data_IF_558442630821
#
_entry.id   IF_558442630821
#
_cell.length_a   1.000
_cell.length_b   1.000
_cell.length_c   1.000
_cell.angle_alpha   90.00
_cell.angle_beta   90.00
_cell.angle_gamma   90.00
#
_symmetry.space_group_name_H-M   'P 1'
#
loop_
_entity.id
_entity.type
_entity.pdbx_description
1 polymer ?
#
# COMPACT_ATOMS: atom_id res chain seq x y z
N UNK A 1 0.58 -23.27 5.43
CA UNK A 1 0.72 -21.98 6.12
C UNK A 1 -0.32 -21.80 6.84
N UNK A 2 -0.61 -21.14 7.62
CA UNK A 2 -1.88 -20.43 8.72
C UNK A 2 -2.35 -19.24 7.87
N UNK A 3 -3.56 -19.75 7.89
CA UNK A 3 -4.34 -18.35 6.83
C UNK A 3 -4.14 -17.23 7.83
N UNK A 4 -4.69 -16.20 7.32
CA UNK A 4 -3.98 -14.51 7.48
C UNK A 4 -4.95 -14.41 8.21
N UNK A 5 -6.56 -15.20 8.54
CA UNK A 5 -7.24 -15.00 9.84
C UNK A 5 -7.06 -16.10 10.73
N UNK A 6 -5.51 -16.47 10.70
CA UNK A 6 -5.15 -17.10 12.25
C UNK A 6 -4.13 -16.72 12.86
N UNK A 7 -3.80 -15.54 12.15
CA UNK A 7 -2.50 -14.77 12.58
C UNK A 7 -3.01 -13.83 14.21
N UNK A 8 -4.04 -14.58 14.93
CA UNK A 8 -4.34 -13.13 15.96
C UNK A 8 -3.15 -12.66 16.82
N UNK A 9 -2.06 -12.93 16.99
CA UNK A 9 -0.97 -12.38 17.88
C UNK A 9 -0.53 -10.99 16.89
N UNK A 10 -0.85 -11.31 15.49
CA UNK A 10 -0.33 -9.71 15.04
C UNK A 10 -1.27 -8.96 14.90
N UNK A 11 -2.44 -8.69 14.64
CA UNK A 11 -3.79 -8.01 14.74
C UNK A 11 -3.65 -7.65 16.18
N UNK A 12 -3.21 -8.21 17.20
CA UNK A 12 -3.48 -7.87 18.72
C UNK A 12 -1.94 -7.12 19.05
N UNK A 13 -1.04 -7.26 18.24
CA UNK A 13 0.15 -6.33 18.55
C UNK A 13 -0.03 -4.88 17.74
N UNK A 14 -0.51 -4.88 16.72
CA UNK A 14 -0.84 -3.96 15.89
C UNK A 14 -1.95 -3.02 16.49
N UNK A 15 -3.32 -3.51 17.46
CA UNK A 15 -4.12 -2.92 17.91
C UNK A 15 -3.62 -2.14 18.89
N UNK A 16 -2.83 -3.20 19.85
CA UNK A 16 -1.79 -2.09 21.28
C UNK A 16 -1.35 -1.28 20.99
N UNK A 17 -0.07 -1.23 19.29
CA UNK A 17 0.77 -0.12 18.62
C UNK A 17 -0.12 0.98 18.47
N UNK A 18 -1.64 0.78 18.15
CA UNK A 18 -2.03 1.96 17.22
C UNK A 18 -3.01 2.21 18.37
N UNK A 19 -3.29 2.12 20.06
CA UNK A 19 -3.70 2.29 21.31
C UNK A 19 -2.69 3.05 22.21
N UNK A 20 -1.18 2.54 21.96
CA UNK A 20 -0.09 3.23 22.27
C UNK A 20 0.08 4.60 21.63
N UNK A 21 -0.56 5.14 20.44
CA UNK A 21 -0.24 6.25 19.48
C UNK A 21 1.01 6.02 19.14
N UNK A 22 1.79 4.66 18.95
CA UNK A 22 2.46 4.22 17.87
C UNK A 22 2.82 5.11 16.46
N UNK A 23 4.05 5.34 15.72
CA UNK A 23 4.12 5.73 14.36
C UNK A 23 3.67 5.14 13.14
N UNK A 24 3.49 5.76 12.77
CA UNK A 24 2.43 5.08 11.55
C UNK A 24 3.81 3.73 10.69
N UNK A 25 4.90 3.95 10.71
CA UNK A 25 5.93 3.70 10.25
C UNK A 25 6.18 2.84 11.29
N UNK A 26 5.84 2.35 12.45
CA UNK A 26 5.76 1.25 13.44
C UNK A 26 4.65 0.43 13.24
N UNK A 27 3.64 0.76 13.02
CA UNK A 27 2.35 0.15 12.98
C UNK A 27 2.66 -0.88 11.42
N UNK A 28 3.27 -0.16 10.62
CA UNK A 28 3.52 -0.71 8.96
C UNK A 28 4.07 -1.20 9.47
N UNK A 29 5.57 -1.73 9.50
CA UNK A 29 6.53 -2.75 10.16
C UNK A 29 5.73 -3.83 10.94
N UNK A 30 4.87 -3.51 12.00
CA UNK A 30 4.24 -4.92 12.41
C UNK A 30 3.51 -5.84 11.49
N UNK A 31 2.77 -4.87 10.84
CA UNK A 31 1.40 -5.37 9.81
C UNK A 31 2.60 -5.75 8.52
N UNK A 32 4.08 -5.63 8.16
CA UNK A 32 4.36 -6.39 7.20
C UNK A 32 4.82 -8.17 7.64
N UNK A 33 4.55 -8.55 8.54
CA UNK A 33 4.78 -9.70 9.33
C UNK A 33 3.12 -10.55 8.98
N UNK A 34 2.33 -9.62 8.67
CA UNK A 34 1.38 -10.36 8.08
C UNK A 34 1.15 -10.91 7.20
N UNK A 35 1.05 -12.70 6.92
CA UNK A 35 0.98 -13.18 5.72
C UNK A 35 -0.77 -13.51 5.14
N UNK A 36 -0.50 -12.59 4.25
CA UNK A 36 -2.48 -12.60 3.19
C UNK A 36 -2.46 -13.80 2.04
N UNK A 37 -1.42 -14.63 1.91
CA UNK A 37 -1.15 -15.25 1.25
C UNK A 37 -1.73 -14.98 -0.71
N UNK A 38 -1.89 -15.57 -1.74
CA UNK A 38 -1.93 -14.92 -2.73
C UNK A 38 -2.96 -14.65 -3.45
N UNK A 39 -3.99 -15.78 -2.21
CA UNK A 39 -5.73 -15.40 -2.79
C UNK A 39 -6.09 -14.59 -2.10
N UNK A 40 -6.47 -14.10 -0.67
CA UNK A 40 -6.96 -13.72 0.05
C UNK A 40 -7.04 -11.84 -0.39
N UNK A 41 -5.93 -11.10 -0.99
CA UNK A 41 -5.94 -10.14 -1.05
C UNK A 41 -6.97 -9.85 -2.68
N UNK A 42 -6.97 -10.55 -3.51
CA UNK A 42 -8.15 -10.09 -4.61
C UNK A 42 -9.54 -10.27 -4.04
N UNK A 43 -9.70 -11.63 -3.61
CA UNK A 43 -11.02 -11.99 -2.46
C UNK A 43 -11.49 -10.97 -0.85
N UNK A 44 -10.64 -10.61 -0.49
CA UNK A 44 -10.58 -9.00 0.26
C UNK A 44 -11.34 -7.70 -0.04
N UNK A 45 -10.83 -7.38 -1.89
CA UNK A 45 -11.08 -6.47 -2.71
C UNK A 45 -12.41 -6.47 -2.84
N UNK A 46 -12.68 -7.61 -3.25
CA UNK A 46 -14.36 -7.99 -3.89
C UNK A 46 -15.65 -8.39 -2.61
N UNK A 47 -14.35 -8.14 -1.11
CA UNK A 47 -15.44 -8.38 -0.14
C UNK A 47 -15.88 -6.86 0.24
N UNK A 48 -14.38 -6.16 0.74
CA UNK A 48 -14.79 -4.60 0.46
C UNK A 48 -15.57 -4.29 -0.33
N UNK A 49 -16.15 -4.19 -1.33
CA UNK A 49 -16.31 -3.76 -2.49
C UNK A 49 -18.10 -3.67 -2.50
N UNK A 50 -18.49 -5.32 -1.52
CA UNK A 50 -19.12 -5.96 -1.38
C UNK A 50 -20.26 -5.48 0.43
N UNK A 51 -18.83 -5.10 0.91
CA UNK A 51 -19.49 -4.48 2.72
C UNK A 51 -19.88 -2.93 2.45
N UNK A 52 -20.19 -2.32 1.79
CA UNK A 52 -20.36 -1.31 1.34
C UNK A 52 -21.40 -0.18 2.31
N UNK A 53 -22.27 -1.58 3.37
CA UNK A 53 -23.27 -0.65 4.30
C UNK A 53 -23.28 -1.09 5.74
N UNK A 54 -22.68 -2.37 6.03
CA UNK A 54 -22.63 -2.50 7.68
C UNK A 54 -21.48 -3.32 8.62
N UNK A 55 -20.91 -3.94 7.90
CA UNK A 55 -20.58 -5.07 8.77
C UNK A 55 -18.65 -4.89 8.75
N UNK A 56 -17.95 -3.85 9.06
CA UNK A 56 -16.81 -3.64 9.31
C UNK A 56 -16.27 -3.99 10.00
N UNK A 57 -15.36 -5.18 10.48
CA UNK A 57 -14.34 -5.63 11.77
C UNK A 57 -13.22 -5.41 11.65
N UNK A 58 -12.25 -4.97 13.05
CA UNK A 58 -11.03 -4.50 13.29
C UNK A 58 -9.98 -5.43 11.94
N UNK A 59 -9.92 -6.78 11.64
CA UNK A 59 -9.31 -7.15 11.20
C UNK A 59 -9.19 -7.21 9.13
N UNK A 60 -10.61 -6.57 9.04
CA UNK A 60 -10.95 -6.24 7.64
C UNK A 60 -9.90 -5.68 7.24
N UNK A 61 -10.20 -4.41 8.54
CA UNK A 61 -9.52 -3.15 7.55
C UNK A 61 -8.09 -3.03 8.00
N UNK A 62 -7.56 -4.02 8.77
CA UNK A 62 -5.92 -4.47 8.98
C UNK A 62 -5.35 -4.77 7.49
N UNK A 63 -6.43 -6.09 7.44
CA UNK A 63 -6.11 -6.73 6.06
C UNK A 63 -6.17 -5.74 4.79
N UNK A 64 -7.35 -4.99 4.69
CA UNK A 64 -7.06 -4.09 3.03
C UNK A 64 -5.56 -3.27 3.70
N UNK A 65 -5.35 -2.51 4.65
CA UNK A 65 -3.77 -1.69 4.58
C UNK A 65 -2.91 -2.34 4.59
N UNK A 66 -2.52 -3.55 4.99
CA UNK A 66 -1.84 -4.70 4.54
C UNK A 66 -1.52 -5.51 2.80
N UNK A 67 -2.77 -5.51 2.51
CA UNK A 67 -3.25 -5.25 1.12
C UNK A 67 -2.46 -4.19 0.06
N UNK A 68 -2.89 -3.28 0.34
CA UNK A 68 -2.67 -1.86 -0.06
C UNK A 68 -1.00 -1.98 -0.07
N UNK A 69 -0.47 -2.17 1.43
CA UNK A 69 1.55 -1.92 1.60
C UNK A 69 1.89 -2.72 0.88
N UNK A 70 1.21 -4.10 0.94
CA UNK A 70 2.18 -5.12 -0.20
C UNK A 70 2.25 -4.74 -1.50
N UNK A 71 0.92 -3.95 -2.19
CA UNK A 71 1.02 -3.67 -3.57
C UNK A 71 1.92 -2.01 -3.92
N UNK A 72 1.81 -1.31 -2.41
CA UNK A 72 2.92 -0.54 -2.31
C UNK A 72 4.70 -0.95 -2.79
N UNK A 73 4.53 -1.59 -1.96
CA UNK A 73 5.88 -1.87 -1.89
C UNK A 73 6.47 -2.81 -2.82
N UNK A 74 5.51 -3.33 -3.21
CA UNK A 74 6.21 -3.90 -5.03
C UNK A 74 5.94 -3.13 -6.13
N UNK A 75 5.38 -1.78 -6.10
CA UNK A 75 5.08 -0.80 -6.62
C UNK A 75 6.41 -0.30 -6.72
N UNK A 76 6.69 0.05 -5.07
CA UNK A 76 8.65 1.08 -5.05
C UNK A 76 9.53 0.05 -5.54
N UNK A 77 9.97 -1.23 -5.67
CA UNK A 77 10.76 -2.13 -6.07
C UNK A 77 10.60 -1.65 -6.97
N UNK A 78 10.00 -1.65 -8.55
CA UNK A 78 9.52 -1.40 -9.85
C UNK A 78 10.29 -0.17 -10.08
N UNK A 79 9.74 1.28 -9.06
CA UNK A 79 9.61 2.29 -9.17
C UNK A 79 11.11 2.67 -8.69
N UNK A 80 11.99 2.10 -8.06
CA UNK A 80 13.26 2.03 -8.11
C UNK A 80 14.30 1.53 -9.12
N UNK A 81 13.97 0.34 -9.46
CA UNK A 81 14.44 0.09 -10.91
C UNK A 81 14.21 1.27 -12.21
N UNK A 82 13.29 1.82 -12.15
CA UNK A 82 12.64 2.72 -13.61
C UNK A 82 13.77 3.63 -12.76
N UNK A 83 13.92 4.21 -11.79
CA UNK A 83 14.67 5.32 -11.40
C UNK A 83 16.05 5.00 -11.47
N UNK A 84 16.70 3.84 -11.46
CA UNK A 84 18.23 3.52 -11.77
C UNK A 84 18.22 3.40 -12.94
N UNK A 85 17.32 2.93 -13.91
CA UNK A 85 17.37 2.92 -15.23
C UNK A 85 17.14 4.81 -15.86
N UNK A 86 16.11 5.24 -15.42
CA UNK A 86 16.10 6.72 -15.61
C UNK A 86 18.03 7.39 -15.80
N UNK A 87 18.42 7.17 -14.77
CA UNK A 87 19.84 7.79 -13.91
C UNK A 87 20.78 7.08 -15.46
N UNK A 88 20.73 5.74 -15.60
CA UNK A 88 21.95 5.14 -16.60
C UNK A 88 21.58 6.21 -17.98
N UNK A 89 20.57 5.93 -18.59
CA UNK A 89 19.84 6.50 -19.96
C UNK A 89 20.40 8.09 -19.83
N UNK A 90 19.62 8.38 -18.58
CA UNK A 90 20.38 9.73 -18.52
C UNK A 90 21.87 10.56 -18.85
N UNK A 91 22.82 9.34 -18.10
CA UNK A 91 24.31 9.92 -18.49
C UNK A 91 24.70 9.11 -19.53
N UNK A 92 24.23 7.92 -20.23
CA UNK A 92 24.61 8.10 -21.48
C UNK A 92 24.12 9.05 -22.65
N UNK A 93 22.92 9.24 -22.45
CA UNK A 93 22.56 10.71 -23.07
C UNK A 93 23.07 12.29 -22.79
N UNK A 94 23.70 12.45 -21.89
CA UNK A 94 24.32 13.76 -21.62
C UNK A 94 25.80 13.48 -22.35
N UNK A 95 26.52 12.54 -22.76
CA UNK A 95 27.96 12.41 -23.41
C UNK A 95 27.63 11.98 -24.71
N UNK A 96 26.53 11.84 -25.25
CA UNK A 96 26.10 12.01 -26.60
C UNK A 96 24.93 12.80 -26.46
N UNK A 97 24.74 13.40 -27.85
CA UNK A 97 23.21 14.31 -28.14
C UNK A 97 22.27 13.02 -28.39
N UNK A 98 21.04 13.75 -27.35
CA UNK A 98 19.75 12.32 -27.62
C UNK A 98 18.91 12.57 -28.66
N UNK A 99 18.66 10.84 -28.96
CA UNK A 99 17.72 11.10 -30.41
C UNK A 99 16.22 11.53 -29.53
N UNK A 100 15.07 11.44 -30.48
CA UNK A 100 14.15 12.23 -30.14
C UNK A 100 13.00 10.86 -29.31
N UNK A 101 13.71 9.71 -29.25
CA UNK A 101 12.58 8.31 -28.73
C UNK A 101 13.36 8.66 -26.96
N UNK A 102 14.75 8.79 -27.16
CA UNK A 102 15.61 8.67 -25.68
C UNK A 102 14.46 9.97 -24.88
N UNK A 103 14.66 11.40 -25.70
CA UNK A 103 14.09 12.31 -24.78
C UNK A 103 12.49 11.75 -24.74
N UNK A 104 11.97 11.61 -25.24
CA UNK A 104 10.15 11.16 -25.11
C UNK A 104 10.54 9.77 -23.96
N UNK A 105 11.10 9.38 -24.22
CA UNK A 105 11.20 8.11 -23.16
C UNK A 105 11.62 8.82 -21.21
N UNK A 106 12.82 9.70 -21.17
CA UNK A 106 13.11 10.21 -20.56
C UNK A 106 12.00 10.99 -19.65
N UNK A 107 10.94 11.77 -20.81
CA UNK A 107 9.87 12.71 -20.15
C UNK A 107 8.98 12.09 -19.34
N UNK A 108 8.47 10.63 -20.63
CA UNK A 108 7.49 9.80 -19.81
C UNK A 108 7.46 9.32 -18.57
N UNK A 109 9.15 8.80 -18.42
CA UNK A 109 9.83 8.15 -17.02
C UNK A 109 9.65 8.95 -15.78
N UNK A 110 9.75 10.54 -16.15
CA UNK A 110 9.56 11.56 -15.35
C UNK A 110 8.21 11.71 -14.65
N UNK A 111 7.47 11.90 -15.70
CA UNK A 111 5.90 11.77 -15.53
C UNK A 111 4.89 10.77 -14.77
N UNK A 112 5.60 9.59 -14.96
CA UNK A 112 5.58 8.59 -13.70
C UNK A 112 6.11 8.12 -12.80
N UNK A 113 7.22 8.39 -12.87
CA UNK A 113 8.06 9.07 -11.59
C UNK A 113 7.01 9.60 -10.09
N UNK A 114 6.88 11.00 -10.58
CA UNK A 114 6.12 12.63 -9.77
C UNK A 114 4.93 11.89 -9.89
N UNK A 115 4.37 11.09 -10.83
CA UNK A 115 2.46 10.20 -10.65
C UNK A 115 2.53 9.15 -9.30
N UNK A 116 3.55 8.33 -9.02
CA UNK A 116 3.79 7.24 -8.92
C UNK A 116 4.08 8.21 -6.87
N UNK A 117 4.93 9.16 -6.91
CA UNK A 117 5.43 10.03 -5.39
C UNK A 117 3.96 10.36 -5.19
N UNK A 118 3.06 11.08 -5.87
CA UNK A 118 2.00 11.81 -5.13
C UNK A 118 1.07 10.73 -4.93
N UNK A 119 0.98 9.51 -5.91
CA UNK A 119 0.33 8.23 -4.88
C UNK A 119 0.11 7.84 -4.09
N UNK A 120 2.09 7.57 -3.51
CA UNK A 120 2.72 7.18 -2.34
C UNK A 120 2.28 8.29 -1.08
N UNK A 121 1.96 9.75 -1.55
CA UNK A 121 2.01 10.35 -0.75
C UNK A 121 0.59 10.79 0.28
N UNK A 122 -0.68 10.16 -1.07
CA UNK A 122 -1.89 10.04 -1.01
C UNK A 122 -2.19 8.37 0.19
N UNK A 123 -1.48 7.76 -0.11
CA UNK A 123 -1.66 6.78 0.50
C UNK A 123 -1.20 6.81 2.36
N UNK A 124 -0.05 7.09 2.46
CA UNK A 124 0.74 7.92 3.42
C UNK A 124 -0.26 8.56 4.43
N UNK A 125 -0.70 9.69 3.80
CA UNK A 125 -2.01 10.72 4.74
C UNK A 125 -2.92 9.88 4.88
N UNK A 126 -3.42 8.73 3.69
CA UNK A 126 -4.72 7.90 3.73
C UNK A 126 -4.03 6.70 5.46
N UNK A 127 -3.07 6.31 5.87
CA UNK A 127 -2.32 5.04 6.57
C UNK A 127 -2.93 6.19 7.81
N UNK A 128 -2.35 7.30 8.29
CA UNK A 128 -2.25 8.11 9.02
C UNK A 128 -3.81 8.62 9.30
N UNK A 129 -4.70 8.86 8.59
CA UNK A 129 -6.42 9.22 9.21
C UNK A 129 -6.63 7.84 9.47
N UNK A 130 -6.33 6.80 8.57
CA UNK A 130 -6.89 5.33 9.17
C UNK A 130 -6.40 5.35 10.12
N UNK A 131 -5.22 5.04 10.56
CA UNK A 131 -4.83 4.67 12.30
C UNK A 131 -5.29 6.08 13.15
N UNK A 132 -5.54 6.96 13.17
CA UNK A 132 -5.90 7.69 13.78
C UNK A 132 -8.04 7.45 14.13
N UNK A 133 -8.50 7.26 13.37
CA UNK A 133 -9.88 6.46 13.64
C UNK A 133 -9.96 5.30 14.00
N UNK A 134 -8.99 4.40 13.91
CA UNK A 134 -9.18 3.44 14.73
C UNK A 134 -8.64 3.72 16.03
N UNK A 135 -7.38 4.36 16.44
CA UNK A 135 -6.88 5.11 17.58
C UNK A 135 -8.28 5.33 18.52
N UNK A 136 -9.04 6.09 18.09
CA UNK A 136 -9.76 6.48 18.41
C UNK A 136 -11.53 5.63 18.76
N UNK A 137 -11.34 5.13 17.88
CA UNK A 137 -12.14 3.43 18.31
C UNK A 137 -12.20 2.59 19.33
N UNK A 138 -10.81 2.56 19.22
CA UNK A 138 -9.92 1.75 20.59
C UNK A 138 -10.29 2.48 22.03
N UNK A 139 -9.55 3.78 21.80
CA UNK A 139 -10.29 4.81 22.81
C UNK A 139 -11.49 4.61 23.50
N UNK A 140 -12.17 4.64 22.64
CA UNK A 140 -14.07 4.16 23.02
C UNK A 140 -14.27 3.07 23.47
N UNK A 141 -13.60 1.87 23.73
CA UNK A 141 -13.82 0.76 24.47
C UNK A 141 -13.77 0.91 25.70
N UNK A 142 -14.61 0.54 26.87
CA UNK A 142 -14.35 0.43 27.76
C UNK A 142 -13.26 -0.88 28.51
N UNK A 143 -13.15 -1.67 27.45
CA UNK A 143 -12.46 -3.10 27.55
C UNK A 143 -10.98 -3.40 26.95
N UNK A 144 -10.42 -2.17 26.03
CA UNK A 144 -9.43 -2.02 25.12
C UNK A 144 -8.52 -3.00 26.64
N UNK A 145 -7.98 -2.87 26.95
CA UNK A 145 -7.00 -2.98 28.26
C UNK A 145 -7.34 -4.99 28.57
N UNK A 146 -8.74 -5.30 28.20
CA UNK A 146 -8.84 -6.67 27.85
C UNK A 146 -9.00 -7.37 26.56
N UNK A 147 -8.40 -6.89 25.22
CA UNK A 147 -7.84 -7.36 24.05
C UNK A 147 -7.13 -8.23 24.14
N UNK A 148 -7.13 -9.63 23.53
CA UNK A 148 -6.45 -10.78 23.58
C UNK A 148 -6.75 -11.30 22.43
N UNK A 149 -5.57 -12.24 22.18
CA UNK A 149 -5.90 -13.11 20.60
C UNK A 149 -7.13 -14.15 20.79
N UNK A 150 -8.06 -14.26 21.94
CA UNK A 150 -9.07 -15.16 21.64
C UNK A 150 -10.10 -14.09 21.30
N UNK A 151 -10.60 -12.97 21.53
CA UNK A 151 -11.20 -11.73 21.04
C UNK A 151 -10.99 -10.90 20.31
N UNK A 152 -9.99 -10.53 19.57
CA UNK A 152 -9.72 -9.97 18.76
C UNK A 152 -10.23 -10.14 17.28
N UNK A 153 -10.55 -11.68 17.10
CA UNK A 153 -10.96 -12.16 15.71
C UNK A 153 -12.61 -11.56 16.01
N UNK A 154 -13.22 -10.90 17.30
CA UNK A 154 -14.57 -10.82 17.18
C UNK A 154 -15.05 -9.25 17.39
N UNK A 155 -13.45 -8.64 16.74
CA UNK A 155 -13.71 -7.09 17.26
C UNK A 155 -14.34 -6.21 15.78
N UNK A 156 -15.91 -6.17 16.17
CA UNK A 156 -16.27 -5.42 15.49
C UNK A 156 -16.50 -3.93 15.45
N UNK A 157 -16.27 -3.32 14.51
CA UNK A 157 -16.62 -1.26 14.66
C UNK A 157 -18.12 -1.23 15.09
N UNK A 158 -18.43 0.35 16.09
CA UNK A 158 -19.20 0.56 15.64
C UNK A 158 -19.57 1.18 14.56
N UNK A 159 -20.58 1.50 14.05
CA UNK A 159 -21.65 2.09 13.32
C UNK A 159 -20.60 3.73 12.92
N UNK A 160 -20.91 4.25 13.91
CA UNK A 160 -19.86 5.78 13.97
C UNK A 160 -18.55 5.14 13.69
N UNK A 161 -17.74 4.70 14.17
CA UNK A 161 -16.41 4.05 13.53
C UNK A 161 -16.52 3.97 12.00
N UNK A 162 -17.48 3.27 11.50
CA UNK A 162 -17.39 2.91 10.60
C UNK A 162 -17.76 3.87 9.19
N UNK A 163 -18.96 4.83 9.64
CA UNK A 163 -18.54 5.84 9.08
C UNK A 163 -17.79 6.93 9.02
N UNK A 164 -16.47 6.77 9.45
CA UNK A 164 -15.47 7.28 9.89
C UNK A 164 -14.51 6.93 8.91
N UNK A 165 -14.20 5.82 9.16
CA UNK A 165 -13.08 4.75 8.26
C UNK A 165 -13.57 4.90 6.85
N UNK A 166 -14.97 4.99 6.02
CA UNK A 166 -15.95 4.48 4.81
C UNK A 166 -14.89 5.42 4.17
N UNK A 167 -14.43 6.67 3.93
CA UNK A 167 -14.30 7.42 2.95
C UNK A 167 -12.99 7.59 2.51
N UNK A 168 -12.16 7.02 4.11
CA UNK A 168 -10.65 6.26 3.84
C UNK A 168 -10.25 5.01 3.34
N UNK A 169 -11.28 4.00 3.29
CA UNK A 169 -11.57 2.71 2.51
C UNK A 169 -11.30 3.15 1.38
N UNK A 170 -12.72 4.06 1.01
CA UNK A 170 -12.49 4.24 -0.57
C UNK A 170 -10.93 4.63 -1.27
N UNK A 171 -10.28 5.38 -0.22
CA UNK A 171 -9.33 5.87 -0.74
C UNK A 171 -7.63 5.17 -0.90
N UNK A 172 -7.68 4.03 -0.13
CA UNK A 172 -7.30 3.25 -0.48
C UNK A 172 -7.44 2.03 -1.44
N UNK A 173 -9.07 1.83 -1.81
CA UNK A 173 -9.35 1.15 -2.89
C UNK A 173 -8.60 2.02 -4.54
N UNK A 174 -8.95 3.35 -4.29
CA UNK A 174 -8.29 4.40 -5.52
C UNK A 174 -7.11 3.96 -5.43
N UNK A 175 -5.96 3.96 -4.65
CA UNK A 175 -4.78 3.68 -4.57
C UNK A 175 -4.15 2.68 -5.06
N UNK A 176 -4.89 0.98 -4.42
CA UNK A 176 -4.62 0.16 -4.77
C UNK A 176 -4.96 0.20 -6.64
N UNK A 177 -5.70 0.69 -7.01
CA UNK A 177 -6.34 0.29 -8.41
C UNK A 177 -5.30 0.98 -9.08
N UNK A 178 -4.44 2.42 -9.08
CA UNK A 178 -2.94 2.83 -8.99
C UNK A 178 -2.20 2.41 -9.25
N UNK A 179 -1.96 1.52 -7.95
CA UNK A 179 -0.49 0.36 -7.92
C UNK A 179 -0.53 -0.32 -8.98
N UNK A 180 -2.15 -1.03 -8.97
CA UNK A 180 -2.05 -2.43 -9.98
C UNK A 180 -1.95 -1.99 -11.57
N UNK A 181 -2.27 -0.36 -11.71
CA UNK A 181 -2.30 -0.22 -13.57
C UNK A 181 -0.74 0.66 -13.56
N UNK A 182 -0.47 1.36 -12.33
CA UNK A 182 1.08 1.82 -12.64
C UNK A 182 2.43 0.68 -12.94
N UNK A 183 2.46 -0.22 -12.46
CA UNK A 183 3.43 -1.31 -12.45
C UNK A 183 3.63 -2.18 -13.64
N UNK A 184 2.41 -2.26 -14.45
CA UNK A 184 3.13 -2.78 -15.72
C UNK A 184 3.57 -1.96 -16.60
N UNK A 185 3.18 -0.67 -16.62
CA UNK A 185 3.85 0.73 -17.52
C UNK A 185 5.16 0.90 -16.66
N UNK A 186 5.75 1.14 -15.69
CA UNK A 186 7.06 1.36 -15.67
C UNK A 186 7.53 0.03 -15.57
N UNK A 187 7.07 -1.29 -15.94
CA UNK A 187 8.04 -2.84 -16.68
C UNK A 187 7.92 -2.20 -17.85
N UNK A 188 7.18 -1.41 -18.96
CA UNK A 188 7.48 -1.55 -20.02
C UNK A 188 8.63 -0.46 -20.43
N UNK A 189 8.36 0.68 -19.50
CA UNK A 189 9.46 1.82 -19.86
C UNK A 189 10.66 1.26 -19.10
N UNK A 190 11.01 0.02 -18.00
CA UNK A 190 12.35 -0.61 -17.78
C UNK A 190 12.94 -0.92 -18.83
N UNK A 191 12.08 -1.98 -19.50
CA UNK A 191 12.44 -2.93 -20.87
C UNK A 191 12.77 -1.64 -21.58
N UNK A 192 12.13 -0.57 -22.31
CA UNK A 192 12.29 0.24 -23.21
C UNK A 192 13.94 0.78 -23.14
N UNK A 193 14.02 1.32 -21.80
CA UNK A 193 15.46 1.89 -20.98
C UNK A 193 16.64 0.79 -21.05
N UNK A 194 16.12 -0.51 -20.97
CA UNK A 194 17.17 -1.35 -21.24
C UNK A 194 17.96 -1.68 -22.69
N UNK A 195 16.86 -1.74 -23.39
CA UNK A 195 17.31 -1.61 -24.85
C UNK A 195 17.88 -0.56 -25.21
N UNK A 196 17.62 0.75 -25.11
CA UNK A 196 18.83 2.04 -25.15
C UNK A 196 19.92 1.68 -24.78
N UNK A 197 19.69 1.12 -23.38
CA UNK A 197 21.21 1.14 -22.43
C UNK A 197 21.81 0.23 -23.11
N UNK A 198 21.43 -1.04 -23.86
CA UNK A 198 22.02 -2.14 -24.56
C UNK A 198 22.46 -1.37 -26.21
N UNK A 199 22.09 -0.86 -26.26
CA UNK A 199 22.38 -0.50 -27.61
C UNK A 199 23.49 0.56 -27.56
N UNK A 200 23.50 1.46 -26.76
CA UNK A 200 24.62 2.68 -26.55
C UNK A 200 25.91 2.19 -25.83
N UNK A 201 25.74 0.21 -25.55
CA UNK A 201 27.12 -0.32 -24.84
C UNK A 201 27.81 -1.13 -25.93
N UNK A 202 27.03 -1.52 -27.05
CA UNK A 202 27.01 -2.08 -28.26
C UNK A 202 28.34 -0.95 -29.40
#
# INVERSE_FOLDING_TARGET
>A
MRSALEQNPIFLSVAREIHAAASTGRILEILSKLNIGDTEGATLLREIRSKKDTAWDFRSIILLIRVVQENRQSLGQTYEEAMARYSKVNTITSKRRANEEEVRLKQTLTDYILKIESNFEKNDRADESMFKEISKFLEGLESTDKLSESNIGSLNLSPKAVGLVSPILEKYEENLQEYIKLKPVLGRLIRIADYIIEDAGA
#
